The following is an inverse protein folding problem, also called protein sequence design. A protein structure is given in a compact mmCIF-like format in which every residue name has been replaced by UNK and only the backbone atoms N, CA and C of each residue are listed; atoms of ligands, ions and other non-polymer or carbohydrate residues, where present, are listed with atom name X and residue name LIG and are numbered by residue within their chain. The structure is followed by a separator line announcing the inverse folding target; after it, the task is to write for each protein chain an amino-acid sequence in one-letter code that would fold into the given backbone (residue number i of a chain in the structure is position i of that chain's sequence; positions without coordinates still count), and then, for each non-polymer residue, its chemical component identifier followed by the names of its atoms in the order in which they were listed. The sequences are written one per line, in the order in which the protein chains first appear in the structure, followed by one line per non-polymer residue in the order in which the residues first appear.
data_IF_351040377697
#
_entry.id   IF_351040377697
#
_cell.length_a   1.000
_cell.length_b   1.000
_cell.length_c   1.000
_cell.angle_alpha   90.00
_cell.angle_beta   90.00
_cell.angle_gamma   90.00
#
_symmetry.space_group_name_H-M   'P 1'
#
loop_
_entity.id
_entity.type
_entity.pdbx_description
1 polymer ?
#
# COMPACT_ATOMS: atom_id res chain seq x y z
N UNK A 1 -13.29 16.71 12.29
CA UNK A 1 -11.99 16.79 11.35
C UNK A 1 -10.90 15.12 11.77
N UNK A 2 -10.88 14.77 11.26
CA UNK A 2 -10.14 13.78 11.13
C UNK A 2 -8.74 13.65 11.27
N UNK A 3 -7.25 12.88 11.90
CA UNK A 3 -6.46 13.15 11.67
C UNK A 3 -6.09 11.97 10.48
N UNK A 4 -4.86 12.74 9.26
CA UNK A 4 -4.18 12.36 7.74
C UNK A 4 -2.75 11.66 8.31
N UNK A 5 -2.62 10.38 8.49
CA UNK A 5 -1.57 10.08 8.43
C UNK A 5 -0.85 9.91 7.20
N UNK A 6 -0.02 10.43 6.77
CA UNK A 6 0.68 10.35 5.24
C UNK A 6 1.67 9.68 5.05
N UNK A 7 2.29 8.86 6.05
CA UNK A 7 3.65 8.17 5.81
C UNK A 7 3.36 6.75 7.06
N UNK A 8 3.01 5.84 6.27
CA UNK A 8 2.68 4.75 7.85
C UNK A 8 3.28 3.48 6.53
N UNK A 9 3.22 1.84 6.90
CA UNK A 9 3.26 0.69 6.78
C UNK A 9 2.51 0.09 7.50
N UNK A 10 1.41 -0.29 7.51
CA UNK A 10 0.13 -0.66 8.26
C UNK A 10 0.01 -1.81 7.76
N UNK A 11 -0.31 -2.82 6.39
CA UNK A 11 -0.80 -4.10 5.96
C UNK A 11 0.50 -5.17 6.38
N UNK A 12 1.00 -5.63 8.01
CA UNK A 12 2.17 -6.70 7.66
C UNK A 12 1.28 -8.35 8.30
N UNK A 13 0.97 -9.11 7.59
CA UNK A 13 0.33 -10.54 7.49
C UNK A 13 0.47 -10.79 8.57
N UNK A 14 1.89 -10.78 9.44
CA UNK A 14 2.17 -11.41 10.44
C UNK A 14 2.00 -10.78 11.71
N UNK A 15 1.45 -9.68 11.52
CA UNK A 15 1.11 -8.92 12.90
C UNK A 15 -0.77 -8.75 12.44
N UNK A 16 -0.72 -9.37 11.85
CA UNK A 16 -2.70 -9.83 12.05
C UNK A 16 -3.53 -7.96 12.19
N UNK A 17 -3.32 -7.83 11.36
CA UNK A 17 -4.01 -6.34 11.58
C UNK A 17 -3.55 -5.03 12.67
N UNK A 18 -2.70 -5.17 13.30
CA UNK A 18 -2.06 -4.67 14.30
C UNK A 18 -2.07 -3.54 14.40
N UNK A 19 -1.77 -2.67 13.08
CA UNK A 19 -1.03 -1.57 12.13
C UNK A 19 -2.77 -0.72 11.99
N UNK A 20 -3.70 -1.62 11.81
CA UNK A 20 -5.12 -0.90 11.57
C UNK A 20 -5.61 -0.10 13.02
N UNK A 21 -5.30 -1.17 13.67
CA UNK A 21 -5.94 -0.57 14.96
C UNK A 21 -5.27 0.34 15.86
N UNK A 22 -3.89 0.19 16.07
CA UNK A 22 -3.24 1.38 16.19
C UNK A 22 -3.20 2.80 15.56
N UNK A 23 -3.66 3.07 14.34
CA UNK A 23 -3.89 3.97 13.55
C UNK A 23 -5.22 4.55 14.03
N UNK A 24 -6.17 3.95 14.40
CA UNK A 24 -7.80 3.88 14.52
C UNK A 24 -7.79 4.36 16.55
N UNK A 25 -6.90 3.40 17.00
CA UNK A 25 -6.96 4.41 18.59
C UNK A 25 -6.78 5.22 18.48
N UNK A 26 -5.01 5.95 17.56
CA UNK A 26 -4.52 7.05 18.10
C UNK A 26 -5.52 8.61 16.82
N UNK A 27 -6.44 7.91 16.82
CA UNK A 27 -7.66 9.06 15.91
C UNK A 27 -7.22 9.44 14.69
N UNK A 28 -6.38 8.35 14.00
CA UNK A 28 -6.41 8.92 12.50
C UNK A 28 -7.76 7.96 11.60
N UNK A 29 -8.14 8.67 10.49
CA UNK A 29 -9.16 8.42 9.72
C UNK A 29 -8.55 8.23 8.42
N UNK A 30 -7.50 8.43 8.55
CA UNK A 30 -6.76 8.51 6.70
C UNK A 30 -5.23 7.72 6.75
N UNK A 31 -5.05 6.86 6.01
CA UNK A 31 -3.55 6.56 6.09
C UNK A 31 -3.21 6.70 5.05
N UNK A 32 -1.67 6.60 4.78
CA UNK A 32 -0.94 6.52 3.31
C UNK A 32 0.12 5.20 3.49
N UNK A 33 -0.50 3.83 3.28
CA UNK A 33 0.35 2.91 3.05
C UNK A 33 1.57 2.98 1.89
N UNK A 34 2.53 2.94 2.65
CA UNK A 34 3.88 2.87 1.67
C UNK A 34 4.81 1.61 1.70
N UNK A 35 4.13 0.24 2.44
CA UNK A 35 4.37 -1.00 2.34
C UNK A 35 4.54 -1.78 0.92
N UNK A 36 3.08 -1.62 0.74
CA UNK A 36 2.30 -2.27 -0.55
C UNK A 36 3.02 -4.13 -0.40
N UNK A 37 2.58 -4.49 -1.80
CA UNK A 37 1.70 -4.36 -2.72
C UNK A 37 0.04 -4.15 -2.59
N UNK A 38 -0.59 -2.94 -3.43
CA UNK A 38 -2.25 -3.06 -2.72
C UNK A 38 -2.71 -4.32 -2.66
N UNK A 39 -2.46 -5.57 -3.49
CA UNK A 39 -3.30 -6.99 -3.05
C UNK A 39 -3.02 -7.23 -1.63
N UNK A 40 -2.38 -7.04 -0.99
CA UNK A 40 -1.75 -7.40 0.64
C UNK A 40 -2.65 -6.53 1.30
N UNK A 41 -2.54 -5.40 0.87
CA UNK A 41 -3.73 -4.29 1.87
C UNK A 41 -5.21 -4.60 1.66
N UNK A 42 -5.35 -5.01 0.24
CA UNK A 42 -7.29 -5.49 0.00
C UNK A 42 -6.91 -6.80 1.03
N UNK A 43 -6.35 -7.66 0.95
CA UNK A 43 -6.54 -8.91 1.62
C UNK A 43 -6.94 -8.91 3.12
N UNK A 44 -5.47 -8.04 3.72
CA UNK A 44 -5.80 -7.41 4.93
C UNK A 44 -6.48 -6.82 5.45
N UNK A 45 -7.48 -5.69 4.76
CA UNK A 45 -8.15 -4.80 5.04
C UNK A 45 -9.77 -5.57 5.05
N UNK A 46 -10.00 -6.54 4.14
CA UNK A 46 -11.19 -6.99 4.38
C UNK A 46 -10.98 -8.08 5.35
N UNK A 47 -10.14 -8.55 6.20
CA UNK A 47 -10.14 -9.22 7.06
C UNK A 47 -9.84 -8.50 8.29
N UNK A 48 -9.53 -7.34 8.33
CA UNK A 48 -9.14 -6.88 10.33
C UNK A 48 -9.40 -5.32 9.45
N UNK A 49 -10.29 -4.68 8.48
CA UNK A 49 -10.43 -3.60 8.50
C UNK A 49 -11.26 -3.33 9.98
N UNK A 50 -11.27 -1.73 10.13
CA UNK A 50 -11.45 -1.09 11.25
C UNK A 50 -12.24 0.51 10.88
N UNK A 51 -12.49 0.61 9.95
CA UNK A 51 -13.29 1.76 9.01
C UNK A 51 -12.02 3.11 8.97
N UNK A 52 -10.51 2.36 8.69
CA UNK A 52 -9.64 3.27 8.38
C UNK A 52 -9.79 3.59 6.43
N UNK A 53 -9.68 4.78 6.47
CA UNK A 53 -9.51 4.97 5.19
C UNK A 53 -8.26 4.98 4.65
N UNK A 54 -7.87 4.08 3.68
CA UNK A 54 -6.51 4.03 3.44
C UNK A 54 -6.24 4.12 1.79
N UNK A 55 -5.06 5.38 1.61
CA UNK A 55 -4.39 5.11 0.09
C UNK A 55 -3.07 3.86 0.01
N UNK A 56 -3.06 3.63 -1.32
CA UNK A 56 -1.70 2.37 -1.13
C UNK A 56 -0.79 3.31 -2.24
N UNK A 57 0.30 3.04 -2.02
CA UNK A 57 1.80 3.36 -3.04
C UNK A 57 1.78 2.05 -3.40
N UNK A 58 1.77 1.91 -5.09
CA UNK A 58 2.24 0.87 -5.19
C UNK A 58 3.87 -0.02 -5.12
N UNK A 59 4.52 -0.90 -4.77
CA UNK A 59 5.30 -0.68 -3.65
C UNK A 59 6.38 -1.48 -5.55
N UNK A 60 7.36 -0.98 -5.49
CA UNK A 60 8.29 -1.20 -6.79
C UNK A 60 9.56 -1.68 -6.34
N UNK A 61 10.01 -3.22 -6.43
CA UNK A 61 10.88 -3.81 -5.54
C UNK A 61 11.64 -5.46 -6.39
N UNK A 62 12.76 -5.64 -6.35
CA UNK A 62 12.79 -6.71 -7.23
C UNK A 62 12.23 -8.36 -7.02
N UNK A 63 11.50 -8.61 -8.20
CA UNK A 63 10.28 -9.57 -8.04
C UNK A 63 8.92 -9.12 -8.33
N UNK A 64 8.51 -8.29 -8.13
CA UNK A 64 7.46 -6.82 -8.29
C UNK A 64 7.88 -5.68 -8.99
N UNK A 65 7.56 -5.84 -10.38
CA UNK A 65 7.91 -4.58 -11.50
C UNK A 65 9.32 -4.35 -12.07
N UNK A 66 10.36 -4.98 -11.10
CA UNK A 66 11.92 -4.58 -11.56
C UNK A 66 12.71 -6.12 -11.49
N UNK A 67 13.89 -6.62 -11.96
CA UNK A 67 14.44 -7.54 -11.94
C UNK A 67 15.62 -7.64 -10.98
N UNK A 68 15.93 -6.63 -10.46
CA UNK A 68 17.60 -6.11 -9.84
C UNK A 68 17.02 -5.04 -9.10
N UNK A 69 17.96 -4.79 -7.77
CA UNK A 69 18.00 -3.87 -6.80
C UNK A 69 18.22 -2.20 -7.39
N UNK A 70 19.09 -2.17 -8.25
CA UNK A 70 19.43 -1.33 -9.17
C UNK A 70 19.38 -1.11 -10.48
N UNK A 71 17.84 -1.57 -10.97
CA UNK A 71 17.15 -1.65 -12.18
C UNK A 71 17.56 -0.27 -12.96
N UNK A 72 18.20 -0.47 -13.97
CA UNK A 72 18.19 0.47 -15.18
C UNK A 72 16.75 1.63 -15.16
N UNK A 73 16.93 2.79 -14.79
CA UNK A 73 15.85 4.03 -15.04
C UNK A 73 14.31 3.96 -16.58
N UNK A 74 15.08 3.36 -17.18
CA UNK A 74 14.01 2.63 -18.33
C UNK A 74 12.74 1.36 -17.75
N UNK A 75 13.67 0.58 -16.96
CA UNK A 75 12.62 -0.85 -16.33
C UNK A 75 12.03 0.31 -15.37
N UNK A 76 12.17 0.90 -14.55
CA UNK A 76 11.36 1.70 -13.37
C UNK A 76 10.50 2.49 -14.21
N UNK A 77 10.34 3.03 -14.79
CA UNK A 77 9.83 3.60 -15.84
C UNK A 77 8.59 2.70 -16.86
N UNK A 78 9.29 1.49 -16.91
CA UNK A 78 7.97 0.82 -17.43
C UNK A 78 7.26 -0.17 -16.48
N UNK A 79 8.16 0.26 -15.13
CA UNK A 79 7.39 -0.86 -13.66
C UNK A 79 6.14 0.26 -13.42
N UNK A 80 6.96 1.70 -13.26
CA UNK A 80 5.69 2.41 -12.96
C UNK A 80 4.08 3.05 -13.67
N UNK A 81 4.87 2.70 -15.42
CA UNK A 81 3.97 3.28 -16.39
C UNK A 81 2.71 1.73 -15.77
N UNK A 82 3.24 0.21 -16.03
CA UNK A 82 2.62 -0.84 -16.04
C UNK A 82 1.75 -1.09 -14.83
N UNK A 83 2.10 -0.29 -13.68
CA UNK A 83 1.60 -0.31 -12.77
C UNK A 83 -0.13 0.17 -12.48
N UNK A 84 0.07 1.91 -13.65
CA UNK A 84 -0.46 2.48 -13.75
C UNK A 84 -2.06 2.18 -14.63
N UNK A 85 -1.49 1.28 -15.94
CA UNK A 85 -2.47 0.48 -16.59
C UNK A 85 -3.23 -0.77 -16.10
N UNK A 86 -2.14 -1.39 -15.47
CA UNK A 86 -3.24 -2.74 -15.21
C UNK A 86 -3.90 -2.46 -13.50
N UNK A 87 -4.25 -1.60 -13.02
CA UNK A 87 -4.96 -0.62 -12.12
C UNK A 87 -5.99 0.07 -12.85
N UNK A 88 -6.17 0.43 -14.11
CA UNK A 88 -7.56 0.87 -15.21
C UNK A 88 -8.50 0.02 -15.54
N UNK A 89 -8.53 -1.17 -15.02
CA UNK A 89 -9.90 -1.80 -15.18
C UNK A 89 -11.25 -1.26 -14.41
N UNK A 90 -11.11 -0.12 -13.56
CA UNK A 90 -11.84 0.15 -12.78
C UNK A 90 -12.66 1.86 -12.82
N UNK A 91 -12.24 2.45 -14.02
CA UNK A 91 -12.94 3.22 -14.58
C UNK A 91 -13.99 3.04 -15.31
#
# INVERSE_FOLDING_TARGET
PGIIDTHCHIARPEAKGAGYRMLINAGVTTAFDFEGPIEVIKREITKYGCGLNVAVLEAIYPGNGIKIKDSPVEELKKATLSGILNHNSFL
#
